data_IF_593228363254
#
_entry.id   IF_593228363254
#
_cell.length_a   1.000
_cell.length_b   1.000
_cell.length_c   1.000
_cell.angle_alpha   90.00
_cell.angle_beta   90.00
_cell.angle_gamma   90.00
#
_symmetry.space_group_name_H-M   'P 1'
#
loop_
_entity.id
_entity.type
_entity.pdbx_description
1 polymer ?
#
# COMPACT_ATOMS: atom_id res chain seq x y z
N UNK A 1 -10.42 13.26 16.42
CA UNK A 1 -10.67 13.12 15.19
C UNK A 1 -11.68 12.13 14.88
N UNK A 2 -12.77 11.62 15.88
CA UNK A 2 -14.12 11.20 15.60
C UNK A 2 -15.11 11.72 14.79
N UNK A 3 -15.57 12.86 15.30
CA UNK A 3 -16.46 13.98 14.48
C UNK A 3 -16.46 14.10 12.94
N UNK A 4 -15.20 13.90 12.63
CA UNK A 4 -14.97 14.22 11.18
C UNK A 4 -14.99 12.71 10.56
N UNK A 5 -14.94 11.81 11.10
CA UNK A 5 -14.92 10.11 10.20
C UNK A 5 -16.42 10.01 10.48
N UNK A 6 -17.23 10.60 11.82
CA UNK A 6 -18.73 10.50 11.68
C UNK A 6 -19.26 11.24 11.16
N UNK A 7 -19.09 12.40 10.41
CA UNK A 7 -20.04 13.22 9.60
C UNK A 7 -20.00 12.89 8.52
N UNK A 8 -18.65 12.10 8.09
CA UNK A 8 -18.23 11.55 6.55
C UNK A 8 -18.87 10.35 6.53
N UNK A 9 -19.03 9.24 7.32
CA UNK A 9 -20.08 7.96 7.08
C UNK A 9 -21.60 8.80 7.13
N UNK A 10 -22.17 9.82 7.90
CA UNK A 10 -23.74 10.14 8.17
C UNK A 10 -23.32 10.31 6.55
N UNK A 11 -23.12 11.40 6.10
CA UNK A 11 -23.02 12.07 4.40
C UNK A 11 -22.53 10.90 3.63
N UNK A 12 -22.28 9.91 3.24
CA UNK A 12 -21.66 8.63 2.31
C UNK A 12 -23.24 8.25 2.70
N UNK A 13 -23.74 8.14 3.89
CA UNK A 13 -25.27 6.99 4.46
C UNK A 13 -26.53 7.83 3.68
N UNK A 14 -26.61 8.86 3.73
CA UNK A 14 -27.32 10.48 3.43
C UNK A 14 -27.21 10.57 2.06
N UNK A 15 -25.85 10.15 1.17
CA UNK A 15 -26.34 10.58 -0.28
C UNK A 15 -25.95 9.56 -0.88
N UNK A 16 -25.56 8.35 -0.43
CA UNK A 16 -25.77 6.89 -1.34
C UNK A 16 -27.25 6.46 -1.32
N UNK A 17 -28.17 6.57 -0.43
CA UNK A 17 -28.71 5.67 0.04
C UNK A 17 -29.97 6.22 -0.99
N UNK A 18 -30.42 7.57 -0.79
CA UNK A 18 -31.56 7.80 -1.82
C UNK A 18 -31.11 8.46 -3.55
N UNK A 19 -29.86 8.46 -3.44
CA UNK A 19 -29.27 8.51 -4.99
C UNK A 19 -29.39 7.33 -5.71
N UNK A 20 -29.05 6.17 -5.24
CA UNK A 20 -29.48 4.79 -5.44
C UNK A 20 -30.81 4.27 -5.86
N UNK A 21 -31.96 4.68 -4.91
CA UNK A 21 -33.47 4.54 -4.38
C UNK A 21 -33.74 4.93 -6.09
N UNK A 22 -33.06 6.46 -6.03
CA UNK A 22 -33.95 7.20 -7.41
C UNK A 22 -33.61 6.86 -8.50
N UNK A 23 -32.70 6.34 -8.49
CA UNK A 23 -31.87 6.21 -9.63
C UNK A 23 -32.52 4.78 -10.03
N UNK A 24 -32.61 3.48 -9.64
CA UNK A 24 -33.36 2.30 -9.45
C UNK A 24 -34.64 2.73 -9.96
N UNK A 25 -35.64 3.61 -9.12
CA UNK A 25 -37.17 4.22 -9.79
C UNK A 25 -37.10 4.82 -11.27
N UNK A 26 -36.37 5.37 -11.68
CA UNK A 26 -36.03 6.00 -12.81
C UNK A 26 -35.82 4.49 -13.56
N UNK A 27 -34.93 3.84 -13.11
CA UNK A 27 -34.98 2.55 -14.35
C UNK A 27 -35.85 2.04 -15.05
N UNK A 28 -37.05 2.41 -14.15
CA UNK A 28 -38.22 1.23 -14.06
C UNK A 28 -38.98 2.00 -15.01
N UNK A 29 -38.91 3.33 -14.74
CA UNK A 29 -39.83 4.34 -15.13
C UNK A 29 -39.58 4.96 -16.59
N UNK A 30 -38.04 4.89 -17.19
CA UNK A 30 -37.41 4.88 -18.43
C UNK A 30 -37.07 3.78 -19.30
N UNK A 31 -37.55 3.54 -20.25
CA UNK A 31 -37.30 2.09 -21.34
C UNK A 31 -35.54 2.28 -21.71
N UNK A 32 -34.87 3.39 -22.20
CA UNK A 32 -34.26 4.30 -22.90
C UNK A 32 -33.02 3.83 -21.55
N UNK A 33 -33.10 4.20 -20.07
CA UNK A 33 -32.40 4.19 -18.83
C UNK A 33 -32.00 2.67 -18.89
N UNK A 34 -33.30 1.83 -18.48
CA UNK A 34 -33.22 0.85 -18.84
C UNK A 34 -32.29 0.21 -19.70
N UNK A 35 -32.69 0.47 -20.78
CA UNK A 35 -31.35 -0.42 -21.88
C UNK A 35 -30.03 0.18 -21.90
N UNK A 36 -29.82 1.40 -21.04
CA UNK A 36 -28.24 1.79 -21.16
C UNK A 36 -27.69 1.03 -19.77
N UNK A 37 -28.28 0.71 -18.53
CA UNK A 37 -28.44 0.18 -16.99
C UNK A 37 -28.15 -1.17 -17.64
N UNK A 38 -28.58 -2.15 -18.04
CA UNK A 38 -28.55 -3.69 -18.89
C UNK A 38 -27.70 -3.51 -19.76
N UNK A 39 -27.67 -2.84 -20.68
CA UNK A 39 -26.13 -2.88 -21.61
C UNK A 39 -25.31 -2.78 -20.77
N UNK A 40 -25.04 -1.65 -19.64
CA UNK A 40 -23.29 -1.46 -18.85
C UNK A 40 -23.10 -2.95 -18.00
N UNK A 41 -24.54 -3.25 -17.59
CA UNK A 41 -24.08 -4.38 -16.66
C UNK A 41 -23.59 -5.84 -17.16
N UNK A 42 -24.83 -5.91 -18.63
CA UNK A 42 -23.81 -7.03 -19.30
C UNK A 42 -22.30 -6.70 -19.93
N UNK A 43 -22.31 -5.28 -20.09
CA UNK A 43 -20.31 -5.07 -20.72
C UNK A 43 -19.63 -5.39 -19.29
N UNK A 44 -20.15 -5.09 -18.61
CA UNK A 44 -19.39 -5.50 -16.84
C UNK A 44 -19.05 -7.01 -16.29
N UNK A 45 -20.19 -7.26 -16.81
CA UNK A 45 -20.24 -9.04 -16.41
C UNK A 45 -19.93 -10.01 -17.57
N UNK A 46 -19.88 -9.76 -18.43
CA UNK A 46 -18.59 -10.08 -19.83
C UNK A 46 -17.15 -9.77 -19.29
N UNK A 47 -16.72 -8.57 -18.99
CA UNK A 47 -15.70 -8.11 -18.57
C UNK A 47 -14.68 -9.08 -17.50
N UNK A 48 -16.24 -9.06 -16.39
CA UNK A 48 -15.47 -9.98 -15.15
C UNK A 48 -14.94 -11.32 -15.44
N UNK A 49 -16.26 -12.09 -16.09
CA UNK A 49 -16.03 -13.16 -16.35
C UNK A 49 -15.10 -13.76 -17.33
N UNK A 50 -14.62 -12.60 -18.43
CA UNK A 50 -13.48 -12.63 -19.07
C UNK A 50 -11.93 -12.84 -18.61
N UNK A 51 -11.55 -11.52 -17.44
CA UNK A 51 -10.80 -11.06 -16.46
C UNK A 51 -10.71 -12.60 -15.73
N UNK A 52 -11.44 -13.14 -15.41
CA UNK A 52 -11.72 -14.56 -14.46
C UNK A 52 -11.42 -15.67 -14.83
N UNK A 53 -11.52 -15.74 -16.62
CA UNK A 53 -11.68 -17.14 -17.58
C UNK A 53 -10.13 -16.49 -17.86
N UNK A 54 -10.03 -15.80 -18.36
CA UNK A 54 -8.69 -15.36 -18.40
C UNK A 54 -6.84 -15.40 -17.75
N UNK A 55 -7.79 -15.43 -16.37
CA UNK A 55 -6.32 -15.50 -15.29
C UNK A 55 -6.64 -16.94 -14.95
N UNK A 56 -7.35 -17.60 -14.80
CA UNK A 56 -7.45 -19.20 -14.46
C UNK A 56 -7.04 -19.68 -15.83
N UNK A 57 -7.18 -19.20 -17.03
CA UNK A 57 -6.63 -20.28 -18.25
C UNK A 57 -4.99 -19.59 -18.45
N UNK A 58 -4.72 -18.63 -18.09
CA UNK A 58 -3.23 -18.41 -17.99
C UNK A 58 -2.66 -19.13 -17.19
N UNK A 59 -2.73 -19.66 -15.73
CA UNK A 59 -2.52 -20.33 -15.00
C UNK A 59 -2.29 -21.50 -15.68
N UNK A 60 -3.81 -21.71 -16.02
CA UNK A 60 -3.57 -23.74 -16.00
C UNK A 60 -2.51 -23.97 -17.75
N UNK A 61 -2.42 -23.06 -18.72
CA UNK A 61 -1.16 -22.68 -19.71
C UNK A 61 0.04 -22.83 -19.50
N UNK A 62 0.21 -21.83 -18.31
CA UNK A 62 1.52 -21.70 -17.86
C UNK A 62 1.74 -22.80 -16.73
N UNK A 63 1.03 -23.38 -16.34
CA UNK A 63 0.70 -25.00 -15.37
C UNK A 63 1.36 -26.19 -16.57
N UNK A 64 1.05 -26.29 -17.93
CA UNK A 64 1.17 -27.16 -18.67
C UNK A 64 2.24 -26.92 -19.70
N UNK A 65 2.71 -25.55 -19.65
CA UNK A 65 4.21 -25.14 -20.24
C UNK A 65 5.08 -25.44 -19.20
N UNK A 66 5.04 -25.70 -18.45
CA UNK A 66 5.95 -26.02 -17.62
C UNK A 66 6.26 -27.39 -17.17
N UNK A 67 4.78 -28.11 -17.28
CA UNK A 67 4.48 -29.29 -17.01
C UNK A 67 5.40 -30.57 -18.31
N UNK A 68 5.02 -29.31 -19.45
CA UNK A 68 5.89 -30.07 -21.05
C UNK A 68 7.32 -29.68 -21.39
N UNK A 69 8.07 -28.64 -20.54
CA UNK A 69 8.99 -28.54 -20.51
C UNK A 69 9.83 -29.21 -19.20
N UNK A 70 9.33 -29.84 -18.47
CA UNK A 70 9.86 -31.03 -17.46
C UNK A 70 9.75 -32.25 -17.95
N UNK A 71 9.19 -32.16 -18.68
CA UNK A 71 8.85 -33.74 -19.61
C UNK A 71 9.75 -33.16 -21.12
N UNK A 72 10.10 -32.53 -21.78
CA UNK A 72 11.40 -32.18 -22.24
C UNK A 72 12.67 -32.55 -21.52
N UNK A 73 12.94 -31.65 -20.48
CA UNK A 73 14.06 -31.61 -19.67
C UNK A 73 14.20 -33.12 -19.16
N UNK A 74 13.95 -34.04 -18.85
CA UNK A 74 14.08 -35.08 -18.23
C UNK A 74 14.10 -36.35 -19.84
N UNK A 75 14.27 -35.53 -20.91
CA UNK A 75 14.72 -36.22 -22.01
C UNK A 75 15.41 -35.82 -22.61
N UNK A 76 16.29 -34.83 -22.49
CA UNK A 76 17.81 -34.37 -22.77
C UNK A 76 18.38 -34.62 -22.46
N UNK A 77 19.36 -35.82 -23.10
CA UNK A 77 20.67 -36.50 -23.04
C UNK A 77 21.92 -35.62 -22.17
N UNK A 78 21.69 -36.05 -20.54
CA UNK A 78 23.57 -35.49 -20.16
C UNK A 78 24.43 -36.20 -20.42
N UNK A 79 24.54 -37.11 -21.23
CA UNK A 79 25.94 -37.66 -21.41
C UNK A 79 25.89 -38.21 -23.01
N UNK A 80 27.08 -37.90 -23.56
CA UNK A 80 27.46 -38.67 -25.30
C UNK A 80 27.77 -39.93 -24.92
N UNK A 81 26.95 -41.54 -24.91
CA UNK A 81 26.91 -42.83 -25.39
C UNK A 81 26.11 -43.20 -25.89
N UNK A 82 26.78 -44.38 -26.90
CA UNK A 82 25.87 -44.63 -28.31
C UNK A 82 25.13 -45.90 -27.99
N UNK A 83 23.65 -44.93 -27.97
CA UNK A 83 22.60 -45.91 -27.82
C UNK A 83 22.17 -46.53 -29.27
N UNK A 84 21.73 -47.85 -28.64
CA UNK A 84 20.88 -48.61 -29.47
C UNK A 84 19.68 -48.34 -30.27
N UNK A 85 19.42 -48.85 -31.59
CA UNK A 85 18.98 -48.38 -32.60
C UNK A 85 17.08 -48.29 -32.11
N UNK A 86 16.84 -48.96 -31.31
CA UNK A 86 15.53 -48.88 -30.26
C UNK A 86 15.53 -47.94 -29.56
N UNK A 87 16.21 -47.89 -28.37
CA UNK A 87 16.29 -46.66 -27.87
C UNK A 87 15.96 -45.28 -28.55
N UNK A 88 16.83 -44.64 -29.44
CA UNK A 88 17.31 -43.99 -30.29
C UNK A 88 15.49 -43.35 -30.71
N UNK A 89 14.95 -44.66 -31.58
CA UNK A 89 13.19 -44.47 -32.01
C UNK A 89 12.53 -44.09 -30.65
N UNK A 90 12.64 -44.66 -29.78
CA UNK A 90 11.84 -44.40 -29.07
C UNK A 90 11.72 -43.00 -27.89
N UNK A 91 13.17 -42.64 -27.69
CA UNK A 91 13.32 -40.79 -27.86
C UNK A 91 12.55 -40.36 -28.79
N UNK A 92 12.80 -40.35 -30.06
CA UNK A 92 12.30 -39.64 -30.84
C UNK A 92 10.78 -39.79 -31.26
N UNK A 93 10.39 -40.69 -30.66
CA UNK A 93 8.62 -40.68 -30.32
C UNK A 93 7.90 -40.41 -29.48
N UNK A 94 9.03 -40.25 -28.35
CA UNK A 94 8.72 -39.23 -27.36
C UNK A 94 8.62 -38.18 -27.15
N UNK A 95 9.93 -37.50 -28.11
CA UNK A 95 10.21 -36.36 -28.20
C UNK A 95 9.02 -35.64 -29.10
N UNK A 96 8.81 -36.12 -30.29
CA UNK A 96 7.60 -36.10 -31.24
C UNK A 96 6.26 -35.82 -30.49
N UNK A 97 5.85 -36.81 -29.89
CA UNK A 97 4.64 -36.77 -28.70
C UNK A 97 4.33 -35.54 -27.69
N UNK A 98 5.66 -35.24 -27.45
CA UNK A 98 6.39 -34.14 -26.36
C UNK A 98 6.20 -32.71 -27.57
N UNK A 99 6.43 -32.83 -28.25
CA UNK A 99 6.10 -31.43 -29.36
C UNK A 99 4.75 -31.33 -30.11
N UNK A 100 4.30 -32.60 -30.36
CA UNK A 100 2.77 -32.53 -30.52
C UNK A 100 2.22 -32.03 -29.66
N UNK A 101 2.74 -32.57 -28.72
CA UNK A 101 1.48 -32.34 -27.18
C UNK A 101 1.53 -30.63 -26.82
N UNK A 102 2.98 -29.92 -26.91
CA UNK A 102 3.18 -28.58 -26.97
C UNK A 102 2.65 -27.70 -27.88
N UNK A 103 2.55 -28.34 -29.32
CA UNK A 103 1.34 -27.97 -30.58
C UNK A 103 -0.05 -27.79 -29.99
N UNK A 104 -0.27 -28.81 -29.02
CA UNK A 104 -1.70 -28.75 -28.95
C UNK A 104 -1.59 -27.72 -27.76
N UNK A 105 -1.27 -27.71 -26.91
CA UNK A 105 -1.22 -26.81 -25.96
C UNK A 105 -1.28 -25.25 -26.21
N UNK A 106 -0.63 -25.46 -27.72
CA UNK A 106 -0.10 -23.69 -28.11
C UNK A 106 -1.57 -23.36 -29.03
N UNK A 107 -2.78 -24.41 -29.38
CA UNK A 107 -4.12 -24.11 -29.99
C UNK A 107 -4.67 -23.11 -29.24
N UNK A 108 -5.04 -22.28 -29.14
CA UNK A 108 -5.91 -20.96 -29.03
C UNK A 108 -7.54 -21.51 -28.06
N UNK A 109 -8.00 -22.49 -26.93
CA UNK A 109 -9.26 -22.72 -26.60
C UNK A 109 -10.29 -21.68 -26.67
N UNK A 110 -11.29 -22.40 -26.98
CA UNK A 110 -12.76 -21.68 -27.41
C UNK A 110 -12.93 -20.48 -27.10
N UNK A 111 -13.57 -19.66 -27.35
CA UNK A 111 -14.28 -18.27 -26.54
C UNK A 111 -15.03 -19.14 -25.84
N UNK A 112 -15.11 -18.54 -24.27
CA UNK A 112 -16.53 -19.51 -23.50
C UNK A 112 -17.64 -18.41 -23.85
N UNK A 113 -18.75 -19.06 -24.26
CA UNK A 113 -19.99 -18.51 -24.37
C UNK A 113 -20.45 -18.01 -22.99
N UNK A 114 -21.04 -16.65 -22.47
CA UNK A 114 -21.29 -16.35 -21.16
C UNK A 114 -22.71 -15.71 -21.67
N UNK A 115 -23.65 -16.59 -20.51
CA UNK A 115 -24.73 -16.70 -20.12
C UNK A 115 -25.49 -14.73 -19.81
N UNK A 116 -25.88 -14.42 -20.47
CA UNK A 116 -26.28 -12.88 -20.09
C UNK A 116 -27.24 -13.00 -18.53
N UNK A 117 -27.40 -11.44 -17.89
CA UNK A 117 -27.46 -11.89 -16.52
C UNK A 117 -28.80 -11.62 -16.94
N UNK A 118 -29.90 -12.03 -16.22
CA UNK A 118 -31.53 -11.74 -15.95
C UNK A 118 -31.53 -10.21 -15.39
N UNK A 119 -32.29 -9.50 -16.22
CA UNK A 119 -33.19 -8.32 -16.33
C UNK A 119 -32.73 -7.48 -15.49
N UNK A 120 -33.47 -8.38 -14.43
CA UNK A 120 -33.80 -7.17 -12.97
C UNK A 120 -32.55 -7.41 -12.31
N UNK A 121 -31.47 -8.34 -12.15
CA UNK A 121 -30.15 -8.12 -11.66
C UNK A 121 -29.41 -7.47 -12.51
N UNK A 122 -29.89 -7.35 -14.16
CA UNK A 122 -28.81 -6.22 -15.03
C UNK A 122 -29.57 -4.75 -14.44
N UNK A 123 -30.78 -4.23 -14.10
CA UNK A 123 -30.65 -3.27 -14.02
C UNK A 123 -30.33 -2.85 -12.75
N UNK A 124 -30.43 -3.65 -11.78
CA UNK A 124 -29.83 -3.42 -10.32
C UNK A 124 -28.32 -3.09 -10.23
N UNK A 125 -27.79 -4.08 -10.90
CA UNK A 125 -26.12 -3.67 -10.67
C UNK A 125 -25.98 -2.93 -11.54
N UNK A 126 -26.65 -2.55 -12.81
CA UNK A 126 -26.39 -1.04 -13.52
C UNK A 126 -26.64 0.01 -13.00
N UNK A 127 -27.92 -0.04 -12.15
CA UNK A 127 -27.90 1.13 -11.82
C UNK A 127 -27.14 1.68 -10.70
N UNK A 128 -26.44 0.87 -9.53
CA UNK A 128 -25.47 0.82 -8.60
C UNK A 128 -24.06 1.32 -9.30
N UNK A 129 -23.65 0.86 -10.44
CA UNK A 129 -22.76 0.99 -11.07
C UNK A 129 -23.05 2.42 -11.74
N UNK A 130 -23.64 3.10 -12.26
CA UNK A 130 -23.83 4.17 -12.80
C UNK A 130 -23.98 5.11 -11.49
N UNK A 131 -24.31 4.95 -10.50
CA UNK A 131 -24.43 5.92 -9.13
C UNK A 131 -23.22 5.88 -8.89
N UNK A 132 -22.32 4.91 -8.49
CA UNK A 132 -21.16 5.47 -8.19
C UNK A 132 -20.05 5.86 -9.13
N UNK A 133 -20.17 5.47 -10.46
CA UNK A 133 -19.25 5.92 -11.53
C UNK A 133 -19.60 7.56 -11.59
N UNK A 134 -20.95 8.20 -11.49
CA UNK A 134 -20.86 9.63 -11.31
C UNK A 134 -20.54 10.01 -10.06
N UNK A 135 -20.62 9.53 -9.00
CA UNK A 135 -20.17 10.00 -7.81
C UNK A 135 -18.35 10.01 -8.07
N UNK A 136 -17.96 9.33 -8.83
CA UNK A 136 -16.25 9.15 -8.89
C UNK A 136 -16.40 10.12 -9.89
N UNK A 137 -16.70 10.32 -10.40
CA UNK A 137 -16.18 11.26 -11.95
C UNK A 137 -16.70 12.57 -11.07
N UNK A 138 -17.90 12.65 -10.65
CA UNK A 138 -18.15 14.70 -10.13
C UNK A 138 -16.54 14.37 -8.44
N UNK A 139 -16.41 13.57 -8.13
CA UNK A 139 -15.35 13.39 -6.84
C UNK A 139 -13.79 13.75 -7.56
N UNK A 140 -13.53 12.92 -8.52
CA UNK A 140 -11.97 12.74 -9.19
C UNK A 140 -12.22 14.09 -9.71
N UNK A 141 -13.52 14.55 -10.64
CA UNK A 141 -13.05 15.50 -11.63
C UNK A 141 -13.25 17.24 -10.68
N UNK A 142 -13.69 17.26 -9.51
CA UNK A 142 -12.99 18.03 -8.50
C UNK A 142 -12.10 17.75 -8.07
N UNK A 143 -11.61 17.25 -7.76
CA UNK A 143 -10.01 16.75 -7.75
C UNK A 143 -8.85 17.33 -8.73
N UNK A 144 -8.81 16.54 -9.57
CA UNK A 144 -8.54 16.93 -10.93
C UNK A 144 -8.44 18.66 -11.60
N UNK A 145 -9.67 19.03 -11.11
CA UNK A 145 -9.69 20.31 -11.65
C UNK A 145 -9.18 21.32 -10.59
N UNK A 146 -9.09 20.85 -9.34
CA UNK A 146 -8.41 22.08 -8.27
C UNK A 146 -7.04 21.89 -8.15
N UNK A 147 -6.60 20.03 -8.49
CA UNK A 147 -4.78 20.35 -9.18
C UNK A 147 -4.86 20.75 -10.20
N UNK A 148 -5.21 21.01 -11.30
CA UNK A 148 -5.37 21.44 -12.30
C UNK A 148 -4.94 22.66 -12.10
N UNK A 149 -5.80 23.82 -11.37
CA UNK A 149 -5.77 24.67 -11.01
C UNK A 149 -4.71 25.51 -10.29
N UNK A 150 -4.60 24.68 -9.20
CA UNK A 150 -3.49 24.79 -8.17
C UNK A 150 -1.90 24.90 -9.39
N UNK A 151 -2.29 23.48 -9.34
CA UNK A 151 -0.58 23.85 -10.20
C UNK A 151 -0.67 24.83 -11.09
N UNK A 152 -1.58 25.62 -11.91
CA UNK A 152 -0.83 27.00 -12.58
C UNK A 152 -0.84 28.00 -11.98
N UNK A 153 -1.51 27.73 -10.63
CA UNK A 153 -0.77 28.64 -9.80
C UNK A 153 0.57 28.52 -9.16
N UNK A 154 0.75 27.56 -9.10
CA UNK A 154 2.45 27.28 -8.20
C UNK A 154 3.40 27.09 -9.40
N UNK A 155 2.91 26.94 -10.53
CA UNK A 155 4.24 27.02 -11.81
C UNK A 155 4.17 28.47 -11.80
N UNK A 156 3.77 29.19 -11.70
CA UNK A 156 4.33 30.17 -11.59
C UNK A 156 4.82 30.88 -10.38
N UNK A 157 4.62 30.76 -9.35
CA UNK A 157 5.55 31.51 -8.24
C UNK A 157 6.72 29.84 -7.92
N UNK A 158 6.74 29.21 -9.15
CA UNK A 158 8.19 28.25 -8.99
C UNK A 158 9.00 28.77 -10.00
N UNK A 159 8.35 29.77 -11.11
CA UNK A 159 8.79 30.21 -12.26
C UNK A 159 9.51 31.73 -11.29
N UNK A 160 9.32 32.58 -10.48
CA UNK A 160 9.12 33.42 -9.92
C UNK A 160 10.17 32.95 -8.73
N UNK A 161 10.77 31.94 -8.02
CA UNK A 161 11.52 31.52 -7.13
C UNK A 161 12.77 31.07 -7.78
N UNK A 162 12.98 30.40 -8.70
CA UNK A 162 13.38 29.84 -9.78
C UNK A 162 14.41 31.06 -10.54
N UNK A 163 13.57 31.79 -10.51
CA UNK A 163 14.35 33.34 -11.06
C UNK A 163 15.01 34.13 -10.39
N UNK A 164 14.87 34.21 -9.20
CA UNK A 164 15.37 34.75 -7.72
C UNK A 164 16.44 33.83 -7.44
N UNK A 165 16.50 32.53 -7.29
CA UNK A 165 17.65 32.10 -6.83
C UNK A 165 18.95 32.07 -8.25
N UNK A 166 17.99 31.72 -9.48
CA UNK A 166 19.01 32.36 -10.92
C UNK A 166 19.78 33.88 -10.11
N UNK A 167 19.34 34.83 -9.98
CA UNK A 167 19.96 36.36 -9.37
C UNK A 167 20.52 35.99 -8.01
N UNK A 168 20.84 35.34 -7.42
CA UNK A 168 20.86 35.11 -5.94
C UNK A 168 22.78 34.09 -6.63
N UNK A 169 22.69 33.41 -6.81
CA UNK A 169 23.95 32.74 -7.69
C UNK A 169 24.46 33.61 -8.54
N UNK A 170 23.73 34.43 -9.70
CA UNK A 170 24.88 35.19 -10.37
C UNK A 170 25.51 35.87 -9.18
N UNK A 171 25.04 36.98 -8.31
CA UNK A 171 25.56 37.92 -7.58
C UNK A 171 26.62 37.16 -6.50
N UNK A 172 26.31 36.05 -5.78
CA UNK A 172 27.48 34.91 -5.43
C UNK A 172 28.37 34.89 -6.37
N UNK A 173 28.28 34.18 -7.07
CA UNK A 173 29.60 34.08 -8.32
C UNK A 173 30.31 35.55 -9.17
N UNK A 174 29.51 36.41 -9.15
CA UNK A 174 30.18 37.84 -8.71
C UNK A 174 30.94 37.80 -8.03
N UNK A 175 30.65 38.13 -6.42
CA UNK A 175 31.59 38.47 -5.75
C UNK A 175 32.47 37.39 -5.45
N UNK A 176 32.41 36.13 -5.48
CA UNK A 176 32.98 34.79 -5.88
C UNK A 176 34.39 35.42 -6.81
N UNK A 177 33.86 35.93 -8.05
CA UNK A 177 34.78 36.49 -8.93
C UNK A 177 35.78 37.59 -8.39
N UNK A 178 34.66 38.87 -7.90
CA UNK A 178 35.76 39.78 -7.33
C UNK A 178 36.66 39.50 -6.16
N UNK A 179 36.11 38.48 -5.46
CA UNK A 179 37.04 38.08 -4.67
C UNK A 179 38.19 37.76 -4.87
N UNK A 180 38.02 36.80 -5.90
CA UNK A 180 39.08 36.24 -6.55
C UNK A 180 40.24 37.05 -7.52
N UNK A 181 39.50 37.81 -8.05
CA UNK A 181 40.15 39.03 -8.42
C UNK A 181 41.00 40.22 -7.96
N UNK A 182 40.55 40.20 -6.47
CA UNK A 182 41.31 41.43 -5.44
C UNK A 182 42.14 40.98 -4.49
N UNK A 183 42.09 39.58 -3.90
CA UNK A 183 43.08 38.93 -3.26
C UNK A 183 44.36 38.27 -3.91
N UNK A 184 45.45 38.72 -3.20
CA UNK A 184 47.04 38.05 -3.58
C UNK A 184 46.44 36.44 -3.32
N UNK A 185 47.19 35.71 -4.19
CA UNK A 185 47.45 34.57 -4.55
C UNK A 185 47.85 33.96 -3.28
N UNK A 186 48.34 34.80 -1.89
CA UNK A 186 48.78 33.81 -0.38
C UNK A 186 48.30 33.33 0.40
N UNK A 187 46.70 34.18 0.10
CA UNK A 187 45.64 34.18 1.37
C UNK A 187 44.89 32.64 1.55
N UNK A 188 45.07 31.13 0.11
CA UNK A 188 44.05 30.45 -0.48
C UNK A 188 43.96 28.94 0.44
N UNK A 189 45.49 29.36 1.34
CA UNK A 189 45.77 27.89 2.09
C UNK A 189 45.66 27.85 3.30
N UNK A 190 44.92 28.94 3.72
CA UNK A 190 45.10 29.29 5.28
C UNK A 190 43.84 28.53 5.71
N UNK A 191 42.54 28.57 5.43
CA UNK A 191 41.40 27.92 5.96
C UNK A 191 40.67 26.90 5.42
N UNK A 192 41.19 25.82 4.74
CA UNK A 192 40.69 24.40 4.02
C UNK A 192 40.65 23.27 5.22
N UNK A 193 41.15 23.65 6.66
CA UNK A 193 41.54 21.89 7.48
C UNK A 193 40.42 22.08 8.51
N UNK A 194 39.71 22.98 8.74
CA UNK A 194 38.73 23.43 9.94
C UNK A 194 37.20 22.97 9.77
N UNK A 195 36.57 22.74 8.30
CA UNK A 195 35.14 22.40 7.96
C UNK A 195 34.72 21.75 7.73
N UNK A 196 35.53 20.56 7.02
CA UNK A 196 34.77 19.19 6.62
C UNK A 196 34.61 18.41 7.55
N UNK A 197 34.44 18.08 8.42
CA UNK A 197 34.24 17.23 9.58
C UNK A 197 32.73 17.30 10.81
N UNK A 198 31.74 18.36 10.45
CA UNK A 198 30.82 18.62 11.16
C UNK A 198 29.44 19.18 10.62
N UNK A 199 29.25 18.98 9.04
CA UNK A 199 27.73 18.80 8.48
C UNK A 199 27.91 17.63 7.53
N UNK A 200 27.50 16.57 8.02
CA UNK A 200 26.72 15.40 7.85
C UNK A 200 26.43 14.50 8.64
N UNK A 201 25.43 14.50 9.71
CA UNK A 201 24.37 13.60 9.58
C UNK A 201 23.55 13.17 10.42
N UNK A 202 23.06 14.52 10.81
CA UNK A 202 22.09 15.10 12.33
C UNK A 202 21.00 15.52 11.95
N UNK A 203 20.14 16.04 10.46
CA UNK A 203 19.27 16.95 10.70
C UNK A 203 18.03 16.31 10.60
N UNK A 204 17.84 14.99 9.84
CA UNK A 204 16.44 14.13 9.64
C UNK A 204 16.46 12.45 10.34
N UNK A 205 17.64 11.86 9.80
CA UNK A 205 17.83 10.35 10.60
C UNK A 205 17.46 10.49 12.11
N UNK A 206 18.19 11.82 12.95
CA UNK A 206 17.94 11.72 14.48
C UNK A 206 16.59 11.81 14.60
N UNK A 207 15.71 12.83 13.62
CA UNK A 207 14.45 12.72 14.43
C UNK A 207 13.90 11.76 13.68
N UNK A 208 13.89 11.01 12.71
CA UNK A 208 13.47 9.98 12.31
C UNK A 208 13.30 8.83 13.61
N UNK A 209 14.87 8.75 13.96
CA UNK A 209 14.70 7.60 14.85
C UNK A 209 14.44 7.92 16.36
N UNK A 210 13.75 8.98 16.64
CA UNK A 210 12.87 9.27 17.88
C UNK A 210 11.46 8.76 17.67
N UNK A 211 10.74 8.96 16.71
CA UNK A 211 9.81 8.26 16.59
C UNK A 211 9.53 6.89 16.46
N UNK A 212 10.47 5.78 15.81
CA UNK A 212 10.82 4.78 16.08
C UNK A 212 11.30 3.92 17.40
N UNK A 213 10.48 3.47 18.10
CA UNK A 213 10.67 2.81 19.53
C UNK A 213 11.28 1.50 18.79
N UNK A 214 12.82 1.92 18.32
CA UNK A 214 13.40 0.44 18.13
C UNK A 214 13.35 -0.81 19.36
N UNK A 215 12.82 -1.74 18.99
CA UNK A 215 12.71 -2.73 20.07
C UNK A 215 14.39 -3.24 20.58
N UNK A 216 14.71 -3.58 21.59
CA UNK A 216 15.49 -3.95 22.72
C UNK A 216 15.43 -5.10 22.44
N UNK A 217 16.66 -5.05 21.61
CA UNK A 217 17.32 -6.59 21.00
C UNK A 217 17.70 -7.74 23.14
N UNK A 218 17.05 -8.84 22.91
CA UNK A 218 17.04 -9.68 23.95
C UNK A 218 18.43 -10.01 24.76
N UNK A 219 19.84 -9.65 23.84
CA UNK A 219 20.95 -9.95 24.51
C UNK A 219 21.38 -8.84 25.49
N UNK A 220 21.10 -7.58 25.43
CA UNK A 220 21.20 -6.46 26.69
C UNK A 220 20.60 -6.80 27.87
N UNK A 221 19.30 -7.84 27.58
CA UNK A 221 18.47 -8.05 28.75
C UNK A 221 19.40 -9.42 29.40
N UNK A 222 20.02 -10.32 28.52
CA UNK A 222 20.13 -11.65 29.19
C UNK A 222 21.46 -11.17 30.47
N UNK A 223 22.47 -9.61 29.74
CA UNK A 223 23.72 -9.53 30.31
C UNK A 223 23.51 -8.97 31.75
N UNK A 224 22.62 -8.12 31.85
CA UNK A 224 22.25 -7.35 33.14
C UNK A 224 21.67 -8.17 34.25
N UNK A 225 21.02 -9.05 33.69
CA UNK A 225 20.32 -10.39 34.89
C UNK A 225 21.15 -11.20 35.36
N UNK A 226 22.25 -11.44 34.30
CA UNK A 226 23.35 -12.64 34.40
C UNK A 226 24.64 -11.67 35.79
N UNK A 227 24.89 -10.33 35.85
CA UNK A 227 25.20 -9.17 36.52
C UNK A 227 24.88 -8.52 37.76
N UNK A 228 23.33 -8.79 37.86
CA UNK A 228 22.43 -8.79 38.88
C UNK A 228 22.54 -9.58 39.99
N UNK A 229 22.63 -11.02 39.30
CA UNK A 229 21.99 -12.33 40.21
C UNK A 229 23.10 -12.38 40.90
N UNK A 230 24.70 -12.29 41.03
CA UNK A 230 25.92 -12.41 41.28
C UNK A 230 26.12 -11.55 42.55
N UNK A 231 25.33 -10.40 43.49
CA UNK A 231 25.97 -9.71 43.89
C UNK A 231 24.30 -10.38 44.68
N UNK A 232 24.98 -10.81 46.41
CA UNK A 232 24.28 -10.37 47.22
C UNK A 232 23.19 -11.36 47.63
N UNK A 233 22.90 -12.39 48.05
CA UNK A 233 22.67 -13.28 49.55
C UNK A 233 23.23 -13.72 50.55
N UNK A 234 23.19 -13.37 51.85
CA UNK A 234 21.99 -13.35 53.00
C UNK A 234 21.84 -12.66 53.45
N UNK A 235 21.20 -12.07 54.49
CA UNK A 235 20.12 -12.95 55.10
C UNK A 235 19.22 -12.09 56.26
N UNK A 236 17.74 -12.98 56.46
CA UNK A 236 17.23 -12.39 57.66
C UNK A 236 16.60 -11.24 58.33
N UNK A 237 15.20 -11.27 58.92
CA UNK A 237 14.89 -9.96 59.15
C UNK A 237 14.64 -9.80 60.68
N UNK A 238 13.82 -8.52 61.12
CA UNK A 238 13.37 -8.10 62.78
C UNK A 238 13.64 -7.73 63.73
N UNK A 239 13.20 -7.32 65.16
CA UNK A 239 11.95 -6.55 64.78
C UNK A 239 11.97 -5.07 65.46
N UNK A 240 10.18 -4.68 65.89
CA UNK A 240 10.19 -3.36 66.72
C UNK A 240 10.57 -2.22 66.80
N UNK A 241 9.88 -1.17 66.79
CA UNK A 241 8.48 -0.60 66.87
C UNK A 241 8.09 1.02 67.46
N UNK A 242 7.23 1.09 67.84
CA UNK A 242 6.98 2.77 68.54
C UNK A 242 6.82 3.93 67.38
N UNK A 243 6.26 5.32 67.25
CA UNK A 243 4.92 5.38 68.27
C UNK A 243 3.94 6.35 67.27
N UNK A 244 2.71 6.15 67.85
CA UNK A 244 1.59 6.99 67.30
C UNK A 244 1.26 7.64 68.94
N UNK A 245 0.95 8.84 68.98
CA UNK A 245 -0.60 9.85 68.22
C UNK A 245 -1.16 10.88 67.74
N UNK A 246 -2.16 11.27 67.40
CA UNK A 246 -4.24 10.72 67.75
C UNK A 246 -4.60 11.94 66.58
N UNK A 247 -5.36 11.87 65.88
CA UNK A 247 -6.76 12.93 66.10
C UNK A 247 -7.89 12.54 65.02
N UNK A 248 -9.10 12.30 65.92
CA UNK A 248 -10.12 11.65 65.52
C UNK A 248 -11.02 12.34 65.04
N UNK A 249 -12.10 12.09 63.83
CA UNK A 249 -13.70 12.36 63.91
C UNK A 249 -14.50 11.66 62.79
N UNK A 250 -14.42 10.49 62.31
CA UNK A 250 -16.00 10.18 62.66
C UNK A 250 -16.86 10.17 61.12
N UNK A 251 -16.79 8.94 60.91
CA UNK A 251 -17.79 8.74 59.55
C UNK A 251 -19.02 8.64 59.81
N UNK A 252 -19.61 9.06 59.16
CA UNK A 252 -21.04 8.34 58.92
C UNK A 252 -21.48 8.09 57.25
N UNK A 253 -21.58 6.83 57.50
CA UNK A 253 -21.98 6.24 56.02
C UNK A 253 -23.18 4.94 56.69
N UNK A 254 -24.15 4.70 55.87
CA UNK A 254 -25.28 3.92 56.01
C UNK A 254 -26.67 4.33 56.51
N UNK A 255 -27.81 4.15 56.22
CA UNK A 255 -28.72 2.94 54.98
C UNK A 255 -29.93 2.63 55.50
N UNK A 256 -31.02 3.23 54.75
CA UNK A 256 -32.17 2.23 55.06
C UNK A 256 -33.28 3.07 56.19
N UNK A 257 -34.40 2.73 55.76
CA UNK A 257 -35.23 1.95 55.09
C UNK A 257 -36.33 3.34 55.60
N UNK A 258 -37.44 2.95 54.38
CA UNK A 258 -38.85 2.22 54.68
C UNK A 258 -39.81 3.28 55.50
N UNK A 259 -40.86 3.21 54.34
CA UNK A 259 -42.44 3.50 55.04
C UNK A 259 -43.05 4.58 55.77
N UNK A 260 -44.39 4.73 55.30
CA UNK A 260 -46.07 5.23 55.18
C UNK A 260 -45.77 6.70 55.60
N UNK A 261 -46.51 7.74 54.86
CA UNK A 261 -47.95 8.07 55.14
C UNK A 261 -48.63 8.44 53.49
#
# INVERSE_FOLDING_TARGET
>A
MSLTLKLSSLAIRTLSKPIANRIKAQAREHERFRKVCVSMAQALHRFDMRLRLGAVRDNAASQKRAAAEAALRKHKPTSPTVKTEAEAKAEEAAIAKAKAAAEEAAKPAPKPHIRPLSESKAIESGATFISETFLFIVAGGLIVFESWRSRRKENTRREDVETRLAELEKSEKAAEKLFWQILPREVWDVERQEETEQVEEQGWWAWITSYLPVGQTPEQQAESIIKESKKTIPKAPTPIGEAVPAQALASHDQSLESKKA
#
